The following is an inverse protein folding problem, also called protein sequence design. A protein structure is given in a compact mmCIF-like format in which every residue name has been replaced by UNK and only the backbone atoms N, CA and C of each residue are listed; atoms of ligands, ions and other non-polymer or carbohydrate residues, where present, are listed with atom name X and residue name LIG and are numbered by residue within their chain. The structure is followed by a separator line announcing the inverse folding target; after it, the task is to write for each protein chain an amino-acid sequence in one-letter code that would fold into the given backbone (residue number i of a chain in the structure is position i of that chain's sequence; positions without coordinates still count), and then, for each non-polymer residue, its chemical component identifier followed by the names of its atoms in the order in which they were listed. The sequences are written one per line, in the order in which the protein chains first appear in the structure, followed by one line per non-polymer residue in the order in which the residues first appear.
data_IF_743795192353
#
_entry.id   IF_743795192353
#
_cell.length_a   1.000
_cell.length_b   1.000
_cell.length_c   1.000
_cell.angle_alpha   90.00
_cell.angle_beta   90.00
_cell.angle_gamma   90.00
#
_symmetry.space_group_name_H-M   'P 1'
#
loop_
_entity.id
_entity.type
_entity.pdbx_description
1 polymer ?
#
# COMPACT_ATOMS: atom_id res chain seq x y z
N UNK A 1 -3.50 -17.32 37.23
CA UNK A 1 -4.99 -17.67 35.69
C UNK A 1 -3.84 -16.55 34.98
N UNK A 2 -3.65 -16.55 33.49
CA UNK A 2 -2.81 -15.28 32.73
C UNK A 2 -3.91 -14.18 32.32
N UNK A 3 -3.89 -12.96 32.71
CA UNK A 3 -5.29 -12.50 32.50
C UNK A 3 -5.74 -12.06 30.68
N UNK A 4 -5.05 -13.30 30.03
CA UNK A 4 -5.71 -13.48 28.55
C UNK A 4 -6.73 -14.41 28.30
N UNK A 5 -7.44 -14.31 27.81
CA UNK A 5 -8.42 -15.77 28.06
C UNK A 5 -8.74 -16.25 26.58
N UNK A 6 -6.94 -16.36 25.67
CA UNK A 6 -7.25 -16.39 24.28
C UNK A 6 -6.77 -18.17 24.19
N UNK A 7 -6.98 -18.78 23.14
CA UNK A 7 -6.90 -20.23 22.47
C UNK A 7 -5.29 -19.84 21.67
N UNK A 8 -4.28 -20.47 21.90
CA UNK A 8 -3.56 -19.80 20.83
C UNK A 8 -2.97 -20.12 19.57
N UNK A 9 -4.22 -21.89 19.55
CA UNK A 9 -4.40 -22.32 18.32
C UNK A 9 -5.35 -21.41 17.52
N UNK A 10 -6.47 -21.05 17.98
CA UNK A 10 -7.53 -20.11 17.46
C UNK A 10 -7.01 -18.78 17.29
N UNK A 11 -6.02 -17.92 17.94
CA UNK A 11 -4.85 -16.86 17.68
C UNK A 11 -4.01 -16.94 15.72
N UNK A 12 -3.49 -18.44 16.35
CA UNK A 12 -2.46 -19.01 15.06
C UNK A 12 -3.72 -18.47 13.63
N UNK A 13 -4.42 -19.83 13.82
CA UNK A 13 -5.56 -19.38 12.51
C UNK A 13 -6.05 -18.42 12.01
N UNK A 14 -6.64 -17.38 12.75
CA UNK A 14 -6.94 -15.96 12.99
C UNK A 14 -5.88 -15.21 11.91
N UNK A 15 -4.38 -15.17 12.52
CA UNK A 15 -3.31 -14.97 11.81
C UNK A 15 -3.09 -15.16 10.59
N UNK A 16 -3.30 -16.69 10.31
CA UNK A 16 -2.86 -16.91 8.92
C UNK A 16 -4.14 -16.28 7.99
N UNK A 17 -4.87 -16.62 8.01
CA UNK A 17 -6.16 -16.50 6.98
C UNK A 17 -5.99 -14.73 7.01
N UNK A 18 -5.51 -13.90 8.52
CA UNK A 18 -5.56 -12.40 7.85
C UNK A 18 -4.35 -12.21 7.37
N UNK A 19 -3.71 -12.87 7.15
CA UNK A 19 -1.83 -12.61 6.90
C UNK A 19 -2.21 -13.10 5.05
N UNK A 20 -3.08 -14.09 4.74
CA UNK A 20 -3.47 -14.42 3.80
C UNK A 20 -4.43 -13.49 2.83
N UNK A 21 -5.05 -13.19 3.55
CA UNK A 21 -5.82 -11.72 2.89
C UNK A 21 -4.86 -10.63 2.94
N UNK A 22 -4.56 -9.98 4.02
CA UNK A 22 -2.98 -9.05 3.68
C UNK A 22 -2.29 -9.12 2.52
N UNK A 23 -2.13 -10.31 1.98
CA UNK A 23 -0.74 -10.73 0.99
C UNK A 23 -1.80 -10.46 -0.12
N UNK A 24 -2.82 -10.25 -0.61
CA UNK A 24 -3.50 -9.62 -1.59
C UNK A 24 -3.37 -8.40 -1.69
N UNK A 25 -3.44 -7.77 -1.28
CA UNK A 25 -2.55 -5.83 -1.72
C UNK A 25 -1.43 -6.19 -2.67
N UNK A 26 -0.95 -6.70 -2.47
CA UNK A 26 0.59 -6.84 -3.29
C UNK A 26 -0.13 -7.03 -4.95
N UNK A 27 -1.14 -8.24 -5.10
CA UNK A 27 -1.97 -8.16 -5.74
C UNK A 27 -2.74 -7.01 -6.60
N UNK A 28 -3.46 -6.55 -5.57
CA UNK A 28 -4.66 -5.44 -5.78
C UNK A 28 -3.42 -4.21 -6.16
N UNK A 29 -2.38 -4.22 -5.43
CA UNK A 29 -1.11 -2.69 -5.70
C UNK A 29 -0.84 -3.25 -7.51
N UNK A 30 -0.66 -4.48 -8.04
CA UNK A 30 -0.54 -4.88 -9.36
C UNK A 30 -1.64 -4.22 -10.35
N UNK A 31 -2.74 -4.52 -9.92
CA UNK A 31 -3.66 -4.80 -10.61
C UNK A 31 -4.21 -3.09 -10.73
N UNK A 32 -4.04 -2.52 -9.89
CA UNK A 32 -4.33 -0.74 -9.95
C UNK A 32 -3.16 -0.30 -10.77
N UNK A 33 -2.27 -0.50 -10.78
CA UNK A 33 -0.97 -0.12 -11.63
C UNK A 33 -1.27 -0.21 -13.16
N UNK A 34 -1.94 -1.77 -13.60
CA UNK A 34 -2.25 -2.03 -15.11
C UNK A 34 -3.61 -1.22 -15.23
N UNK A 35 -4.15 -1.59 -14.37
CA UNK A 35 -5.69 -0.65 -14.61
C UNK A 35 -5.71 0.84 -15.16
N UNK A 36 -4.72 1.67 -14.37
CA UNK A 36 -4.44 3.39 -14.66
C UNK A 36 -3.17 3.44 -15.89
N UNK A 37 -2.59 2.63 -16.26
CA UNK A 37 -1.80 2.26 -17.68
C UNK A 37 -2.63 1.96 -18.25
N UNK A 38 -3.62 1.12 -18.25
CA UNK A 38 -4.33 0.82 -19.55
C UNK A 38 -5.36 2.21 -19.52
N UNK A 39 -5.56 2.28 -18.72
CA UNK A 39 -6.73 3.69 -18.65
C UNK A 39 -5.69 5.19 -19.04
N UNK A 40 -4.74 4.91 -18.91
CA UNK A 40 -3.61 6.34 -19.45
C UNK A 40 -3.63 5.92 -20.99
N UNK A 41 -3.26 4.89 -21.13
CA UNK A 41 -3.04 4.47 -22.82
C UNK A 41 -4.42 4.68 -23.45
N UNK A 42 -5.50 4.58 -23.17
CA UNK A 42 -6.68 4.77 -23.97
C UNK A 42 -7.65 6.06 -24.01
N UNK A 43 -6.33 6.93 -23.17
CA UNK A 43 -7.47 8.30 -22.22
C UNK A 43 -7.67 9.22 -23.53
N UNK A 44 -7.76 8.85 -24.50
CA UNK A 44 -7.41 9.97 -26.07
C UNK A 44 -6.09 10.93 -25.66
N UNK A 45 -6.19 12.01 -27.02
CA UNK A 45 -4.63 12.90 -26.96
C UNK A 45 -5.54 14.39 -26.60
N UNK A 46 -6.23 13.91 -25.35
CA UNK A 46 -6.76 15.68 -25.05
C UNK A 46 -5.21 16.13 -24.61
N UNK A 47 -4.46 17.11 -25.65
CA UNK A 47 -2.87 17.61 -25.49
C UNK A 47 -3.32 18.62 -25.28
N UNK A 48 -2.34 19.29 -24.29
CA UNK A 48 -1.96 20.41 -23.31
C UNK A 48 -1.76 21.65 -24.73
N UNK A 49 -2.75 22.52 -25.20
CA UNK A 49 -2.93 23.07 -26.26
C UNK A 49 -3.54 23.58 -27.68
N UNK A 50 -5.29 22.98 -27.48
CA UNK A 50 -5.83 22.48 -28.74
C UNK A 50 -6.57 24.08 -28.52
N UNK A 51 -6.40 24.85 -27.84
CA UNK A 51 -7.06 25.92 -28.62
C UNK A 51 -5.65 27.21 -28.62
N UNK A 52 -5.45 27.18 -30.42
CA UNK A 52 -4.48 28.22 -30.38
C UNK A 52 -5.66 29.47 -30.43
N UNK A 53 -5.03 31.40 -29.58
CA UNK A 53 -5.64 32.05 -29.83
C UNK A 53 -6.19 32.48 -31.17
N UNK A 54 -5.47 32.08 -31.90
CA UNK A 54 -5.33 32.66 -33.43
C UNK A 54 -6.33 32.18 -34.34
N UNK A 55 -6.07 31.28 -34.53
CA UNK A 55 -7.25 30.06 -35.45
C UNK A 55 -6.67 29.15 -36.00
N UNK A 56 -5.34 29.02 -36.09
CA UNK A 56 -4.64 28.72 -36.76
C UNK A 56 -4.53 27.11 -36.48
N UNK A 57 -4.07 26.17 -37.43
CA UNK A 57 -4.64 24.63 -37.34
C UNK A 57 -3.62 24.17 -36.12
N UNK A 58 -4.39 23.53 -35.29
CA UNK A 58 -3.49 22.67 -33.94
C UNK A 58 -2.39 22.11 -34.77
N UNK A 59 -1.25 22.19 -33.85
CA UNK A 59 0.01 21.38 -33.67
C UNK A 59 -0.37 20.23 -33.81
N UNK A 60 0.39 19.42 -34.80
CA UNK A 60 0.09 17.88 -35.11
C UNK A 60 0.28 17.49 -33.45
N UNK A 61 -0.83 16.80 -33.05
CA UNK A 61 -0.66 16.19 -31.61
C UNK A 61 0.64 15.24 -31.64
N UNK A 62 1.26 15.52 -30.87
CA UNK A 62 2.40 14.53 -30.62
C UNK A 62 1.47 13.43 -29.85
N UNK A 63 1.87 12.20 -29.97
CA UNK A 63 0.87 11.04 -29.59
C UNK A 63 1.77 10.71 -28.00
N UNK A 64 1.83 11.84 -27.38
CA UNK A 64 2.49 12.42 -25.96
C UNK A 64 0.75 11.88 -25.27
N UNK A 65 0.96 11.04 -24.18
CA UNK A 65 -0.16 10.15 -23.46
C UNK A 65 -1.11 11.95 -22.77
N UNK A 66 -2.20 12.09 -23.05
CA UNK A 66 -2.80 13.17 -23.09
C UNK A 66 -3.26 13.62 -21.53
N UNK A 67 -3.81 14.87 -21.40
CA UNK A 67 -4.03 15.35 -20.01
C UNK A 67 -4.64 14.27 -19.06
N UNK A 68 -5.40 13.19 -19.44
CA UNK A 68 -5.98 12.35 -18.34
C UNK A 68 -4.69 11.08 -18.13
N UNK A 69 -3.67 11.05 -19.19
CA UNK A 69 -2.90 10.04 -18.67
C UNK A 69 -1.95 10.56 -17.41
N UNK A 70 -1.72 11.78 -17.62
CA UNK A 70 -0.92 12.81 -16.47
C UNK A 70 -1.72 12.71 -15.43
N UNK A 71 -2.49 13.06 -15.22
CA UNK A 71 -3.56 13.33 -13.73
C UNK A 71 -3.94 11.93 -13.47
N UNK A 72 -3.62 10.90 -13.81
CA UNK A 72 -3.53 9.39 -13.74
C UNK A 72 -2.36 8.91 -12.72
N UNK A 73 -1.01 9.57 -13.94
CA UNK A 73 0.25 9.07 -13.20
C UNK A 73 0.34 10.24 -11.82
N UNK A 74 0.22 11.48 -11.78
CA UNK A 74 -0.03 12.27 -10.59
C UNK A 74 -0.66 11.73 -9.20
N UNK A 75 -1.96 11.28 -9.62
CA UNK A 75 -2.66 10.78 -8.44
C UNK A 75 -1.99 9.09 -8.22
N UNK A 76 -2.12 8.65 -8.73
CA UNK A 76 -0.83 7.04 -8.54
C UNK A 76 0.27 7.59 -7.50
N UNK A 77 0.96 8.42 -7.50
CA UNK A 77 2.19 9.09 -6.97
C UNK A 77 1.81 9.70 -5.62
N UNK A 78 0.49 10.74 -5.54
CA UNK A 78 0.11 11.11 -4.66
C UNK A 78 -0.41 10.06 -3.90
N UNK A 79 -1.22 8.90 -4.22
CA UNK A 79 -1.54 7.56 -3.33
C UNK A 79 -0.62 6.16 -3.28
N UNK A 80 0.60 6.41 -3.56
CA UNK A 80 1.38 5.63 -3.22
C UNK A 80 2.15 5.62 -1.94
N UNK A 81 1.91 6.73 -0.81
CA UNK A 81 2.15 6.66 0.22
C UNK A 81 1.36 6.01 1.15
N UNK A 82 -0.20 6.06 1.33
CA UNK A 82 -1.35 5.61 1.86
C UNK A 82 -1.53 4.12 1.36
N UNK A 83 -1.31 3.52 0.06
CA UNK A 83 -1.03 2.28 0.09
C UNK A 83 -0.28 1.43 0.67
N UNK A 84 1.19 2.35 0.61
CA UNK A 84 2.35 1.63 1.32
C UNK A 84 1.93 1.46 2.64
N UNK A 85 1.24 2.65 3.40
CA UNK A 85 1.08 3.04 4.72
C UNK A 85 0.00 2.01 4.99
N UNK A 86 -0.72 1.43 4.25
CA UNK A 86 -2.35 0.77 5.05
C UNK A 86 -1.26 -1.47 4.81
N UNK A 87 -0.70 -1.41 3.71
CA UNK A 87 -0.14 -2.90 3.61
C UNK A 87 0.96 -2.41 5.05
N UNK A 88 1.99 -1.69 4.92
CA UNK A 88 2.91 -1.76 6.55
C UNK A 88 2.25 -1.69 7.81
N UNK A 89 0.48 -1.14 7.73
CA UNK A 89 0.37 -0.83 9.01
C UNK A 89 -0.07 -2.25 9.50
N UNK A 90 -0.80 -2.75 8.48
CA UNK A 90 -1.40 -4.44 8.53
C UNK A 90 -0.38 -5.32 9.00
N UNK A 91 1.01 -5.28 7.85
CA UNK A 91 1.71 -6.35 7.99
C UNK A 91 2.27 -6.34 9.58
N UNK A 92 2.37 -5.13 9.99
CA UNK A 92 3.06 -4.70 11.67
C UNK A 92 2.22 -4.92 12.69
N UNK A 93 0.67 -5.04 12.13
CA UNK A 93 -0.28 -5.57 13.21
C UNK A 93 -0.32 -7.20 13.60
N UNK A 94 -0.43 -7.56 12.34
CA UNK A 94 -0.24 -8.84 12.10
C UNK A 94 0.94 -9.36 12.83
N UNK A 95 1.99 -9.22 12.58
CA UNK A 95 3.32 -9.54 13.32
C UNK A 95 3.28 -9.37 14.66
N UNK A 96 3.01 -7.90 15.63
CA UNK A 96 2.00 -7.67 16.48
C UNK A 96 1.85 -9.07 17.86
N UNK A 97 0.86 -9.55 16.83
CA UNK A 97 -0.38 -10.17 17.22
C UNK A 97 0.32 -11.24 17.64
N UNK A 98 0.83 -12.02 16.63
CA UNK A 98 1.96 -13.67 16.59
C UNK A 98 2.88 -13.56 17.83
N UNK A 99 3.89 -12.37 17.61
CA UNK A 99 4.78 -12.25 18.90
C UNK A 99 4.72 -11.57 19.86
N UNK A 100 3.20 -11.17 20.33
CA UNK A 100 1.96 -11.10 21.61
C UNK A 100 1.80 -12.08 21.81
N UNK A 101 1.41 -13.55 21.32
CA UNK A 101 0.76 -14.62 21.61
C UNK A 101 1.92 -15.22 22.08
N UNK A 102 2.96 -15.49 20.73
CA UNK A 102 4.03 -16.67 21.34
C UNK A 102 4.75 -15.91 22.72
N UNK A 103 4.91 -14.72 23.00
CA UNK A 103 5.78 -14.15 24.58
C UNK A 103 4.38 -14.73 25.79
N UNK A 104 3.19 -14.47 25.67
CA UNK A 104 2.26 -15.41 26.06
C UNK A 104 1.87 -16.59 26.45
N UNK A 105 2.32 -17.51 25.33
CA UNK A 105 2.63 -18.57 25.75
C UNK A 105 3.72 -18.94 26.42
N UNK A 106 4.61 -18.25 26.61
CA UNK A 106 5.98 -18.48 27.39
C UNK A 106 5.81 -17.82 28.81
N UNK A 107 4.84 -17.57 28.94
CA UNK A 107 4.51 -16.75 30.07
C UNK A 107 4.76 -15.49 30.29
N UNK A 108 5.69 -14.70 29.56
CA UNK A 108 6.49 -13.39 29.25
C UNK A 108 5.11 -12.58 28.54
N UNK A 109 4.73 -11.99 29.87
CA UNK A 109 3.75 -10.75 30.02
C UNK A 109 4.25 -9.49 29.41
N UNK A 110 5.36 -9.23 29.97
CA UNK A 110 5.82 -8.05 29.46
C UNK A 110 6.55 -7.69 28.16
N UNK A 111 7.09 -9.14 27.75
CA UNK A 111 7.26 -8.65 26.19
C UNK A 111 6.14 -9.02 25.47
N UNK A 112 4.54 -9.82 25.87
CA UNK A 112 3.45 -9.69 25.26
C UNK A 112 3.26 -8.28 24.92
N UNK A 113 3.44 -7.42 26.11
CA UNK A 113 2.89 -6.03 26.36
C UNK A 113 3.27 -5.51 25.20
N UNK A 114 4.68 -5.91 25.40
CA UNK A 114 5.91 -4.92 24.53
C UNK A 114 5.56 -5.14 22.79
N UNK A 115 5.15 -6.11 22.26
CA UNK A 115 5.04 -6.71 21.30
C UNK A 115 3.47 -5.66 20.41
N UNK A 116 2.59 -5.61 21.72
CA UNK A 116 1.52 -5.03 20.96
C UNK A 116 1.75 -3.36 20.76
N UNK A 117 2.31 -2.90 21.99
CA UNK A 117 2.71 -1.41 22.16
C UNK A 117 3.26 -1.52 20.57
N UNK A 118 4.64 -2.15 20.57
CA UNK A 118 5.67 -1.87 19.17
C UNK A 118 4.61 -1.67 18.13
N UNK A 119 3.64 -3.09 18.07
CA UNK A 119 2.66 -3.20 16.65
C UNK A 119 1.67 -1.82 16.69
N UNK A 120 1.52 -0.83 17.84
CA UNK A 120 0.54 0.57 17.65
C UNK A 120 1.58 1.56 16.83
N UNK A 121 3.02 1.76 16.83
CA UNK A 121 3.54 2.46 16.59
C UNK A 121 3.58 2.66 15.11
N UNK A 122 3.18 3.93 14.11
CA UNK A 122 2.92 4.25 13.04
C UNK A 122 3.99 3.01 12.20
N UNK A 123 4.09 2.87 11.01
CA UNK A 123 5.43 2.37 9.98
C UNK A 123 6.15 3.95 9.69
N UNK A 124 7.17 3.90 9.48
CA UNK A 124 8.29 4.87 8.79
C UNK A 124 7.90 4.84 7.51
N UNK A 125 7.41 4.96 6.74
CA UNK A 125 6.73 5.12 4.94
C UNK A 125 8.29 5.41 4.20
N UNK A 126 8.43 6.54 5.07
CA UNK A 126 9.57 7.33 3.34
C UNK A 126 10.53 6.04 4.22
N UNK A 127 11.09 5.43 5.03
CA UNK A 127 12.29 4.48 5.18
C UNK A 127 12.02 3.56 4.07
N UNK A 128 10.38 2.93 4.10
CA UNK A 128 10.19 2.34 3.06
C UNK A 128 10.72 2.03 1.78
N UNK A 129 9.66 3.58 1.34
CA UNK A 129 10.12 3.72 -0.07
C UNK A 129 11.39 4.00 0.00
N UNK A 130 12.40 4.80 0.90
CA UNK A 130 13.71 4.98 -0.04
C UNK A 130 14.68 3.64 0.13
N UNK A 131 14.22 2.55 0.68
CA UNK A 131 14.69 1.04 0.66
C UNK A 131 14.34 0.45 -0.87
N UNK A 132 13.08 0.49 -1.23
CA UNK A 132 12.91 0.22 -2.35
C UNK A 132 13.36 0.52 -3.52
N UNK A 133 13.47 2.44 -2.95
CA UNK A 133 14.25 2.60 -4.13
C UNK A 133 15.75 2.65 -4.45
N UNK A 134 16.45 1.89 -2.94
CA UNK A 134 17.92 1.69 -3.10
C UNK A 134 18.01 0.72 -3.37
N UNK A 135 17.07 -0.20 -3.60
CA UNK A 135 17.07 -2.01 -3.89
C UNK A 135 16.77 -2.50 -5.60
N UNK A 136 16.48 -1.58 -6.06
CA UNK A 136 15.67 -1.62 -7.39
C UNK A 136 16.84 -1.35 -8.55
#
# INVERSE_FOLDING_TARGET
MTGWDITPSGVAATLEETGAEARKFEGLAKTLGTTVENAAGHAGGLTQGLCTVDGGPPPQADQGQGLVAAALGEFMEAQRREIVYLVARSGKSINGAGMATMAYQRGDLSMAAEAQREALAAPDVEAILRRAAEGG
#
